data_IF_903013137878
#
_entry.id   IF_903013137878
#
_cell.length_a   1.000
_cell.length_b   1.000
_cell.length_c   1.000
_cell.angle_alpha   90.00
_cell.angle_beta   90.00
_cell.angle_gamma   90.00
#
_symmetry.space_group_name_H-M   'P 1'
#
loop_
_entity.id
_entity.type
_entity.pdbx_description
1 polymer ?
#
# COMPACT_ATOMS: atom_id res chain seq x y z
N UNK A 1 -4.06 -22.44 1.78
CA UNK A 1 -4.64 -21.47 1.13
C UNK A 1 -3.88 -20.33 0.36
N UNK A 2 -2.73 -20.36 0.44
CA UNK A 2 -2.39 -19.31 -0.22
C UNK A 2 -2.59 -18.34 -0.75
N UNK A 3 -2.96 -16.45 -0.70
CA UNK A 3 -3.16 -16.01 -1.38
C UNK A 3 -1.93 -15.65 -2.50
N UNK A 4 -2.48 -15.93 -4.27
CA UNK A 4 -1.49 -15.69 -5.05
C UNK A 4 -0.97 -14.07 -4.97
N UNK A 5 0.14 -13.73 -5.18
CA UNK A 5 0.61 -12.33 -5.11
C UNK A 5 0.70 -11.87 -6.48
N UNK A 6 -0.43 -10.88 -6.46
CA UNK A 6 -0.14 -10.03 -7.93
C UNK A 6 0.52 -9.54 -8.12
N UNK A 7 1.70 -9.25 -9.13
CA UNK A 7 2.53 -9.07 -9.70
C UNK A 7 2.20 -7.27 -10.17
N UNK A 8 1.89 -6.18 -9.14
CA UNK A 8 1.19 -4.83 -10.04
C UNK A 8 1.51 -4.28 -8.63
N UNK A 9 1.50 -4.90 -7.67
CA UNK A 9 1.86 -3.80 -5.95
C UNK A 9 2.56 -2.93 -6.77
N UNK A 10 3.37 -1.68 -6.91
CA UNK A 10 4.13 -0.34 -6.67
C UNK A 10 4.29 -0.42 -4.93
N UNK A 11 4.96 -2.30 -4.64
CA UNK A 11 5.55 -2.05 -3.15
C UNK A 11 6.71 -1.26 -3.60
N UNK A 12 6.21 0.39 -3.22
CA UNK A 12 7.54 1.28 -2.61
C UNK A 12 8.44 0.53 -2.09
N UNK A 13 9.63 0.69 -2.47
CA UNK A 13 11.07 -0.49 -1.31
C UNK A 13 10.20 -0.42 -0.12
N UNK A 14 10.27 -1.62 0.13
CA UNK A 14 9.78 -2.11 1.67
C UNK A 14 10.44 -0.94 2.83
N UNK A 15 9.94 0.36 2.90
CA UNK A 15 10.81 1.32 3.37
C UNK A 15 11.18 0.58 4.80
N UNK A 16 12.22 0.52 5.00
CA UNK A 16 12.76 -0.36 6.29
C UNK A 16 12.18 0.82 7.30
N UNK A 17 11.65 0.44 8.10
CA UNK A 17 10.77 1.66 9.13
C UNK A 17 11.60 1.54 9.93
N UNK A 18 12.31 2.16 10.26
CA UNK A 18 12.92 2.56 11.07
C UNK A 18 12.27 2.80 12.49
N UNK A 19 12.15 2.33 13.84
CA UNK A 19 11.67 2.63 14.79
C UNK A 19 11.01 3.88 15.19
N UNK A 20 9.80 4.32 14.87
CA UNK A 20 9.33 5.53 14.40
C UNK A 20 8.71 6.08 15.84
N UNK A 21 8.69 7.31 16.46
CA UNK A 21 8.27 7.68 17.71
C UNK A 21 6.75 7.47 17.71
N UNK A 22 6.02 6.89 16.62
CA UNK A 22 4.46 6.37 16.45
C UNK A 22 4.35 5.06 16.16
N UNK A 23 5.33 4.28 15.91
CA UNK A 23 5.25 3.33 15.66
C UNK A 23 4.42 2.14 15.90
N UNK A 24 4.09 2.18 17.12
CA UNK A 24 3.46 1.54 18.25
C UNK A 24 1.75 1.70 18.14
N UNK A 25 1.58 3.10 17.20
CA UNK A 25 0.38 3.27 16.77
C UNK A 25 -0.48 2.65 15.63
N UNK A 26 -1.59 1.55 16.60
CA UNK A 26 -2.02 0.97 15.44
C UNK A 26 -3.65 0.84 15.08
N UNK A 27 -3.82 2.18 15.40
CA UNK A 27 -5.56 2.84 15.15
C UNK A 27 -5.82 3.64 16.19
N UNK A 28 -6.73 4.21 16.51
CA UNK A 28 -7.73 4.82 17.34
C UNK A 28 -7.88 4.16 18.64
N UNK A 29 -8.26 3.06 18.95
CA UNK A 29 -8.93 1.82 19.50
C UNK A 29 -10.14 2.34 20.27
N UNK A 30 -10.91 2.54 19.67
CA UNK A 30 -12.30 2.51 19.74
C UNK A 30 -13.17 1.31 19.37
N UNK A 31 -14.36 1.29 20.67
CA UNK A 31 -15.12 0.65 19.82
C UNK A 31 -16.15 0.58 18.98
N UNK A 32 -16.87 -0.35 18.70
CA UNK A 32 -18.12 -0.02 17.26
C UNK A 32 -19.16 0.63 18.02
N UNK A 33 -19.32 1.52 19.35
CA UNK A 33 -19.94 2.36 19.54
C UNK A 33 -19.08 3.91 19.43
N UNK A 34 -18.17 3.81 19.25
CA UNK A 34 -16.92 4.64 19.37
C UNK A 34 -16.54 5.24 20.74
N UNK A 35 -17.10 4.60 21.27
CA UNK A 35 -16.61 4.82 23.15
C UNK A 35 -15.03 4.02 23.01
N UNK A 36 -13.94 5.67 23.44
CA UNK A 36 -12.48 4.81 23.19
C UNK A 36 -11.68 4.26 24.62
N UNK A 37 -11.76 3.20 24.64
CA UNK A 37 -11.00 2.25 25.52
C UNK A 37 -9.61 2.67 26.28
N UNK A 38 -9.55 3.05 27.43
CA UNK A 38 -8.69 3.49 28.47
C UNK A 38 -7.12 3.20 27.75
N UNK A 39 -6.54 1.92 27.49
CA UNK A 39 -5.97 1.78 26.51
C UNK A 39 -5.84 0.67 25.42
N UNK A 40 -5.57 1.04 24.58
CA UNK A 40 -5.87 -0.01 23.03
C UNK A 40 -5.17 0.67 21.81
N UNK A 41 -4.68 -0.44 20.62
CA UNK A 41 -3.88 0.11 19.45
C UNK A 41 -2.96 1.07 20.09
N UNK A 42 -2.22 0.54 20.57
CA UNK A 42 -1.18 2.22 21.14
C UNK A 42 -1.55 3.79 21.58
N UNK A 43 -2.76 3.97 21.72
CA UNK A 43 -3.29 4.75 22.12
C UNK A 43 -3.93 4.33 23.59
N UNK A 44 -3.22 5.77 24.79
CA UNK A 44 -3.27 5.77 25.92
C UNK A 44 -4.21 7.33 26.20
N UNK A 45 -5.56 7.12 26.74
CA UNK A 45 -6.33 8.83 27.47
C UNK A 45 -6.48 9.20 26.04
N UNK A 46 -6.42 10.49 25.97
CA UNK A 46 -7.06 11.73 25.06
C UNK A 46 -8.49 11.23 24.49
N UNK A 47 -9.43 10.88 25.68
CA UNK A 47 -10.94 10.40 25.12
C UNK A 47 -11.07 11.39 24.33
N UNK A 48 -11.57 12.32 24.27
CA UNK A 48 -12.68 12.94 24.02
C UNK A 48 -12.02 13.13 22.33
N UNK A 49 -10.76 13.77 22.09
CA UNK A 49 -9.50 13.87 20.68
C UNK A 49 -10.08 12.44 20.20
N UNK A 50 -10.00 11.25 20.51
CA UNK A 50 -9.91 10.01 20.02
C UNK A 50 -11.54 9.94 19.57
N UNK A 51 -12.29 10.13 20.20
CA UNK A 51 -14.00 9.95 20.21
C UNK A 51 -14.53 10.75 19.49
N UNK A 52 -13.69 12.37 18.88
CA UNK A 52 -13.63 13.30 17.47
C UNK A 52 -13.07 12.42 16.49
N UNK A 53 -11.87 11.77 16.94
CA UNK A 53 -11.10 11.38 15.94
C UNK A 53 -12.21 10.07 14.98
N UNK A 54 -12.61 9.52 15.76
CA UNK A 54 -13.55 8.21 15.21
C UNK A 54 -14.72 8.56 14.42
N UNK A 55 -15.47 9.78 15.06
CA UNK A 55 -16.69 10.30 14.13
C UNK A 55 -15.86 10.53 12.83
N UNK A 56 -14.89 11.35 12.85
CA UNK A 56 -14.54 12.00 11.61
C UNK A 56 -13.68 10.45 10.49
N UNK A 57 -12.97 9.73 11.02
CA UNK A 57 -13.08 8.62 9.89
C UNK A 57 -14.29 7.50 9.97
N UNK A 58 -15.46 8.17 10.24
CA UNK A 58 -16.64 7.24 9.93
C UNK A 58 -17.17 8.28 8.72
N UNK A 59 -17.02 9.26 8.70
CA UNK A 59 -17.28 10.28 7.91
C UNK A 59 -16.86 10.78 6.59
N UNK A 60 -15.39 10.30 6.73
CA UNK A 60 -14.59 9.38 5.61
C UNK A 60 -15.38 8.68 4.93
N UNK A 61 -14.99 7.56 5.94
CA UNK A 61 -15.62 6.30 5.14
C UNK A 61 -16.90 6.26 4.76
N UNK A 62 -17.81 7.33 5.22
CA UNK A 62 -19.21 6.99 4.70
C UNK A 62 -19.00 7.80 2.97
N UNK A 63 -18.51 8.17 2.66
CA UNK A 63 -17.91 9.49 2.00
C UNK A 63 -18.62 11.07 1.94
N UNK A 64 -18.82 11.23 2.93
CA UNK A 64 -20.11 12.82 3.48
C UNK A 64 -19.55 13.99 3.66
N UNK A 65 -17.72 13.71 3.37
CA UNK A 65 -17.35 14.72 3.58
C UNK A 65 -15.94 14.44 2.66
N UNK A 66 -15.67 15.96 1.86
CA UNK A 66 -14.36 16.12 0.99
C UNK A 66 -14.21 17.26 1.37
N UNK A 67 -13.36 18.08 0.90
CA UNK A 67 -12.44 19.25 1.22
C UNK A 67 -12.40 19.56 2.59
N UNK A 68 -12.29 18.95 3.54
CA UNK A 68 -12.43 20.25 4.38
C UNK A 68 -11.38 19.50 5.93
N UNK A 69 -11.10 20.75 5.95
CA UNK A 69 -10.02 20.72 7.02
C UNK A 69 -10.20 20.63 8.93
N UNK A 70 -9.47 19.59 9.43
CA UNK A 70 -9.65 19.45 10.93
C UNK A 70 -8.20 20.01 11.47
N UNK A 71 -8.42 20.74 12.62
CA UNK A 71 -7.28 20.90 12.97
C UNK A 71 -7.30 20.64 14.22
N UNK A 72 -5.96 20.42 14.91
CA UNK A 72 -5.56 19.44 16.33
C UNK A 72 -4.57 20.53 16.78
N UNK A 73 -5.23 21.14 17.96
CA UNK A 73 -4.74 22.35 18.62
C UNK A 73 -4.77 21.80 20.04
N UNK A 74 -3.68 22.55 20.78
CA UNK A 74 -3.08 22.15 21.95
C UNK A 74 -2.04 22.13 22.64
N UNK A 75 -1.38 22.42 24.45
CA UNK A 75 -0.10 22.29 24.23
C UNK A 75 1.02 21.29 23.88
N UNK A 76 2.40 21.55 23.39
CA UNK A 76 2.83 20.51 23.17
C UNK A 76 3.10 19.48 23.91
N UNK A 77 3.76 18.22 23.21
CA UNK A 77 3.52 16.47 23.98
C UNK A 77 2.18 16.19 23.90
N UNK A 78 0.79 16.69 23.81
CA UNK A 78 -0.23 16.08 24.15
C UNK A 78 -0.89 15.09 23.15
N UNK A 79 0.10 14.95 22.21
CA UNK A 79 -0.47 13.45 21.19
C UNK A 79 -1.13 14.19 20.15
N UNK A 80 -0.94 15.06 19.57
CA UNK A 80 -1.82 15.70 18.24
C UNK A 80 -1.05 14.82 16.64
N UNK A 81 0.03 14.56 16.95
CA UNK A 81 0.63 13.99 15.45
C UNK A 81 0.37 12.20 16.31
N UNK A 82 0.34 11.85 16.97
CA UNK A 82 -0.03 10.73 17.29
C UNK A 82 -1.71 10.05 17.04
N UNK A 83 -2.28 11.01 17.66
CA UNK A 83 -3.84 11.17 16.87
C UNK A 83 -4.31 11.39 15.08
N UNK A 84 -3.33 11.96 14.63
CA UNK A 84 -2.72 12.06 13.39
C UNK A 84 -2.82 10.61 13.01
N UNK A 85 -1.87 10.03 13.25
CA UNK A 85 -1.19 8.89 12.49
C UNK A 85 -2.40 7.89 12.97
N UNK A 86 -2.70 7.67 14.11
CA UNK A 86 -4.30 7.07 14.37
C UNK A 86 -5.41 7.04 13.63
N UNK A 87 -6.06 8.24 13.09
CA UNK A 87 -6.53 8.36 12.35
C UNK A 87 -6.23 7.68 10.57
N UNK A 88 -5.02 8.00 10.31
CA UNK A 88 -4.60 7.72 8.91
C UNK A 88 -4.33 5.53 9.04
N UNK A 89 -3.67 5.28 9.87
CA UNK A 89 -3.90 3.77 10.63
C UNK A 89 -5.35 2.73 10.68
N UNK A 90 -6.32 3.94 11.06
CA UNK A 90 -7.96 3.54 10.97
C UNK A 90 -8.36 3.66 10.02
N UNK A 91 -8.15 4.70 8.53
CA UNK A 91 -8.40 4.52 7.63
C UNK A 91 -8.10 3.01 6.92
N UNK A 92 -7.05 2.80 7.04
CA UNK A 92 -6.61 1.67 6.38
C UNK A 92 -5.20 1.52 5.80
N UNK A 93 -4.70 0.55 5.27
CA UNK A 93 -3.48 0.68 4.74
C UNK A 93 -3.51 1.19 3.16
N UNK A 94 -4.86 0.93 2.74
CA UNK A 94 -4.79 1.39 1.34
C UNK A 94 -5.25 3.38 1.29
N UNK A 95 -5.27 3.98 2.15
CA UNK A 95 -5.32 5.40 2.55
C UNK A 95 -4.00 5.63 2.17
N UNK A 96 -3.63 6.57 1.87
CA UNK A 96 -2.39 7.50 1.78
C UNK A 96 -2.55 8.45 3.02
N UNK A 97 -1.57 8.41 3.69
CA UNK A 97 -0.88 9.54 4.74
C UNK A 97 0.29 10.48 4.20
N UNK A 98 0.37 11.07 3.64
CA UNK A 98 1.56 12.44 3.71
C UNK A 98 1.84 12.89 5.03
N UNK A 99 2.99 13.39 4.90
CA UNK A 99 3.17 14.30 6.52
C UNK A 99 3.92 15.33 5.55
N UNK A 100 3.63 16.94 6.08
CA UNK A 100 4.35 17.26 5.54
C UNK A 100 4.72 18.65 6.41
N UNK A 101 5.72 18.93 6.65
CA UNK A 101 6.45 20.66 7.60
C UNK A 101 5.94 21.23 6.59
N UNK A 102 5.80 22.42 7.42
CA UNK A 102 5.43 23.37 6.83
C UNK A 102 6.65 24.37 6.32
N UNK A 103 7.89 23.62 7.34
CA UNK A 103 9.37 24.02 6.00
C UNK A 103 9.77 23.24 5.29
N UNK A 104 8.87 22.22 4.66
CA UNK A 104 9.20 21.81 3.43
C UNK A 104 8.23 22.11 2.20
N UNK A 105 7.73 23.46 2.90
CA UNK A 105 6.73 24.04 1.51
C UNK A 105 8.04 25.34 0.86
N UNK A 106 9.10 25.97 1.95
CA UNK A 106 9.49 26.53 1.24
C UNK A 106 10.75 26.41 0.86
N UNK A 107 10.87 26.07 -0.78
CA UNK A 107 12.40 25.43 -1.26
C UNK A 107 12.76 26.67 -2.43
N UNK A 108 13.98 26.65 -2.39
CA UNK A 108 14.25 28.08 -3.98
C UNK A 108 14.17 26.81 -4.99
N UNK A 109 14.29 25.92 -5.03
CA UNK A 109 13.74 24.94 -6.70
C UNK A 109 12.20 25.17 -7.34
N UNK A 110 11.08 25.23 -6.02
CA UNK A 110 10.08 25.08 -6.13
C UNK A 110 9.33 25.94 -5.76
N UNK A 111 8.25 26.80 -6.53
CA UNK A 111 6.94 27.49 -6.24
C UNK A 111 6.24 26.54 -4.91
N UNK A 112 6.02 27.58 -3.59
CA UNK A 112 5.25 26.95 -2.63
C UNK A 112 3.68 26.60 -3.35
N UNK A 113 3.41 27.38 -4.32
CA UNK A 113 1.44 26.48 -4.76
C UNK A 113 1.89 25.04 -5.23
N UNK A 114 3.15 24.80 -5.99
CA UNK A 114 3.26 23.83 -6.35
C UNK A 114 3.66 22.56 -5.44
N UNK A 115 4.28 22.61 -4.70
CA UNK A 115 4.74 22.24 -2.86
C UNK A 115 3.45 22.08 -2.76
N UNK A 116 2.34 22.47 -2.61
CA UNK A 116 1.26 22.13 -1.79
C UNK A 116 0.34 21.34 -2.65
N UNK A 117 0.25 21.63 -4.11
CA UNK A 117 -0.47 21.13 -5.06
C UNK A 117 0.31 19.29 -5.29
N UNK A 118 1.84 19.55 -4.87
CA UNK A 118 1.88 17.68 -5.38
C UNK A 118 1.58 17.15 -3.98
N UNK A 119 1.32 17.66 -3.16
CA UNK A 119 1.13 17.61 -1.45
C UNK A 119 0.03 16.56 -1.56
N UNK A 120 -0.98 17.34 -2.09
CA UNK A 120 -2.44 17.22 -2.36
C UNK A 120 -2.63 16.17 -3.15
N UNK A 121 -1.46 16.17 -4.36
CA UNK A 121 -1.88 14.86 -5.38
C UNK A 121 -1.28 14.03 -4.80
N UNK A 122 -0.31 13.74 -4.10
CA UNK A 122 0.51 12.42 -3.36
C UNK A 122 -0.70 11.95 -2.29
N UNK A 123 -1.60 12.88 -1.66
CA UNK A 123 -2.63 12.41 -0.27
C UNK A 123 -3.61 12.07 -1.60
N UNK A 124 -3.90 11.44 -2.48
CA UNK A 124 -5.38 11.46 -3.26
C UNK A 124 -4.90 10.12 -3.70
N UNK A 125 -5.18 8.77 -3.63
CA UNK A 125 -5.47 7.62 -3.66
C UNK A 125 -6.36 7.09 -4.67
N UNK A 126 -6.08 6.67 -6.40
CA UNK A 126 -7.01 6.30 -7.04
C UNK A 126 -6.90 4.33 -7.46
N UNK A 127 -7.86 4.37 -7.14
CA UNK A 127 -7.46 2.48 -7.00
C UNK A 127 -8.27 1.94 -8.52
N UNK A 128 -7.51 1.07 -9.07
CA UNK A 128 -7.70 0.71 -10.65
C UNK A 128 -7.97 -1.15 -10.37
N UNK A 129 -9.42 -1.51 -10.70
CA UNK A 129 -8.99 -3.06 -11.00
C UNK A 129 -9.01 -3.67 -11.79
N UNK A 130 -8.03 -4.71 -12.06
CA UNK A 130 -7.91 -5.29 -13.56
C UNK A 130 -7.79 -6.84 -13.30
N UNK A 131 -8.62 -7.36 -14.06
CA UNK A 131 -8.23 -8.95 -14.07
C UNK A 131 -7.89 -9.44 -15.14
N UNK A 132 -6.38 -10.28 -14.82
CA UNK A 132 -5.71 -11.42 -15.47
C UNK A 132 -5.85 -12.69 -15.14
N UNK A 133 -5.53 -13.41 -16.63
CA UNK A 133 -5.56 -14.73 -16.20
C UNK A 133 -4.20 -14.99 -15.90
N UNK A 134 -4.01 -15.77 -15.10
CA UNK A 134 -2.88 -16.39 -14.55
C UNK A 134 -2.85 -17.82 -14.11
N UNK A 135 -1.97 -18.04 -14.90
CA UNK A 135 -1.56 -19.88 -15.14
C UNK A 135 -0.64 -19.88 -13.49
N UNK A 136 -0.63 -20.67 -12.83
CA UNK A 136 -0.01 -21.61 -11.88
C UNK A 136 -0.19 -23.14 -11.91
N UNK A 137 1.15 -23.27 -11.50
CA UNK A 137 1.52 -25.09 -11.80
C UNK A 137 2.38 -25.24 -11.23
N UNK A 138 3.21 -26.54 -10.96
CA UNK A 138 4.42 -26.92 -10.48
C UNK A 138 5.06 -27.38 -11.82
N UNK A 139 5.96 -27.08 -12.09
CA UNK A 139 7.13 -27.54 -13.37
C UNK A 139 7.54 -29.00 -13.38
N UNK A 140 7.15 -29.72 -14.02
CA UNK A 140 7.63 -30.85 -14.44
C UNK A 140 8.85 -30.69 -15.34
N UNK A 141 8.13 -30.55 -16.28
CA UNK A 141 9.48 -30.50 -17.26
C UNK A 141 9.67 -29.03 -18.07
N UNK A 142 11.15 -29.14 -18.20
CA UNK A 142 10.99 -27.66 -19.47
C UNK A 142 12.25 -28.32 -20.51
N UNK A 143 11.77 -28.36 -21.94
CA UNK A 143 12.56 -28.36 -22.87
C UNK A 143 12.70 -27.36 -23.53
N UNK A 144 14.16 -27.00 -24.22
CA UNK A 144 14.48 -25.47 -24.99
C UNK A 144 15.84 -26.19 -26.00
N UNK A 145 14.82 -26.09 -26.96
CA UNK A 145 15.42 -26.10 -28.41
C UNK A 145 16.34 -24.58 -28.74
N UNK A 146 17.43 -25.13 -28.80
CA UNK A 146 19.00 -24.13 -29.11
C UNK A 146 19.34 -24.64 -30.47
N UNK A 147 18.99 -23.56 -31.58
CA UNK A 147 19.78 -23.88 -32.40
C UNK A 147 20.93 -23.33 -32.52
N UNK A 148 21.78 -24.22 -33.46
CA UNK A 148 23.09 -24.06 -33.03
C UNK A 148 23.83 -23.02 -34.09
N UNK A 149 23.01 -22.85 -35.13
CA UNK A 149 22.58 -21.75 -36.23
C UNK A 149 23.05 -19.64 -35.40
N UNK A 150 23.78 -19.20 -35.76
CA UNK A 150 24.14 -17.61 -35.02
C UNK A 150 22.78 -17.28 -35.83
N UNK A 151 21.56 -16.35 -35.16
CA UNK A 151 20.10 -16.05 -35.13
C UNK A 151 19.26 -16.40 -34.78
N UNK A 152 19.03 -18.11 -34.91
CA UNK A 152 17.51 -18.75 -34.80
C UNK A 152 17.34 -18.19 -33.61
N UNK A 153 15.56 -18.20 -33.37
CA UNK A 153 15.20 -18.19 -32.28
C UNK A 153 15.07 -19.32 -31.48
N UNK A 154 15.18 -19.32 -30.08
CA UNK A 154 14.87 -20.22 -29.16
C UNK A 154 13.57 -20.30 -28.83
N UNK A 155 13.15 -22.05 -28.93
CA UNK A 155 11.75 -22.57 -28.96
C UNK A 155 11.62 -23.26 -27.76
N UNK A 156 10.25 -23.62 -26.75
CA UNK A 156 11.15 -25.06 -26.00
C UNK A 156 9.33 -25.09 -25.59
N UNK A 157 9.02 -26.32 -24.53
CA UNK A 157 8.16 -26.83 -24.28
C UNK A 157 8.30 -26.33 -22.93
N UNK A 158 7.12 -26.26 -22.23
CA UNK A 158 6.69 -26.32 -20.35
C UNK A 158 6.28 -27.32 -20.10
N UNK A 159 6.04 -28.77 -19.37
CA UNK A 159 4.72 -28.85 -18.76
C UNK A 159 4.64 -28.28 -17.61
N UNK A 160 3.50 -27.93 -17.16
CA UNK A 160 2.93 -27.63 -15.77
C UNK A 160 1.88 -28.44 -15.20
N UNK A 161 1.98 -29.30 -14.16
CA UNK A 161 1.16 -29.79 -13.33
C UNK A 161 0.86 -29.19 -12.27
N UNK A 162 -1.16 -29.47 -12.09
CA UNK A 162 -1.81 -29.43 -10.55
C UNK A 162 -1.62 -30.38 -9.89
N UNK A 163 -2.91 -30.37 -8.93
CA UNK A 163 -3.22 -31.81 -8.59
C UNK A 163 -4.41 -32.56 -9.18
N UNK A 164 -4.77 -31.59 -10.08
CA UNK A 164 -6.11 -32.50 -10.89
C UNK A 164 -6.38 -32.26 -12.75
N UNK A 165 -5.04 -31.59 -13.12
CA UNK A 165 -4.42 -31.26 -14.27
C UNK A 165 -3.30 -31.67 -15.30
N UNK A 166 -2.90 -32.12 -15.86
CA UNK A 166 -1.35 -31.75 -16.68
C UNK A 166 -1.71 -30.79 -17.86
N UNK A 167 -0.69 -30.08 -17.96
CA UNK A 167 -1.05 -29.28 -19.22
C UNK A 167 0.75 -29.19 -19.95
N UNK A 168 0.46 -28.90 -21.00
CA UNK A 168 1.90 -28.41 -22.02
C UNK A 168 1.68 -27.75 -22.88
N UNK A 169 2.76 -26.19 -22.35
CA UNK A 169 2.64 -24.96 -23.03
C UNK A 169 4.14 -24.76 -23.94
N UNK A 170 3.94 -24.58 -25.44
CA UNK A 170 4.83 -23.94 -26.30
C UNK A 170 5.12 -22.34 -25.40
N UNK A 171 6.50 -22.54 -25.53
CA UNK A 171 7.96 -21.74 -24.58
C UNK A 171 8.17 -20.68 -26.50
N UNK A 172 7.80 -19.24 -26.28
CA UNK A 172 8.71 -18.60 -26.94
C UNK A 172 9.92 -17.31 -26.83
N UNK A 173 10.61 -17.62 -27.47
CA UNK A 173 11.95 -16.77 -27.14
C UNK A 173 11.87 -15.76 -25.96
N UNK A 174 11.12 -15.07 -25.95
CA UNK A 174 10.73 -13.85 -25.07
C UNK A 174 10.52 -14.32 -23.55
N UNK A 175 9.80 -15.63 -23.67
CA UNK A 175 9.46 -16.07 -22.38
C UNK A 175 11.13 -16.85 -21.86
N UNK A 176 11.58 -17.76 -22.47
CA UNK A 176 12.76 -18.26 -22.97
C UNK A 176 13.55 -17.48 -21.82
N UNK A 177 13.81 -16.22 -22.81
CA UNK A 177 14.64 -15.36 -22.06
C UNK A 177 14.68 -14.59 -20.52
N UNK A 178 13.76 -14.88 -20.45
CA UNK A 178 12.76 -14.68 -18.28
C UNK A 178 13.69 -15.62 -18.02
N UNK A 179 13.79 -16.88 -17.94
CA UNK A 179 14.23 -18.23 -17.29
C UNK A 179 15.66 -17.84 -16.95
N UNK A 180 16.49 -17.29 -18.19
CA UNK A 180 17.89 -17.58 -18.04
C UNK A 180 18.58 -15.86 -18.04
N UNK A 181 17.70 -14.89 -17.06
CA UNK A 181 18.00 -13.48 -17.10
C UNK A 181 18.80 -13.81 -15.68
#
# INVERSE_FOLDING_TARGET
MATPLIPGEVTELARVERVAVHSHIRGLGLSDALQPKPNSQGMVGQTKARKAAGLICRLIKAGRIAGRAVLLAGQPGTGKTAIAMAIAKELGPDTPFTHLSGSEIFSLEMCKTEALTQAFRRSIAVRIKEEAEIIEGEVVEIEIDQPTGSGAARTGRMSLKTTEMETLYDLGSKLIGLFFS
#
